data_IF_599921706993
#
_entry.id   IF_599921706993
#
_cell.length_a   1.000
_cell.length_b   1.000
_cell.length_c   1.000
_cell.angle_alpha   90.00
_cell.angle_beta   90.00
_cell.angle_gamma   90.00
#
_symmetry.space_group_name_H-M   'P 1'
#
loop_
_entity.id
_entity.type
_entity.pdbx_description
1 polymer ?
#
# COMPACT_ATOMS: atom_id res chain seq x y z
N UNK A 1 37.98 68.12 -31.63
CA UNK A 1 37.79 66.38 -31.42
C UNK A 1 36.31 66.46 -30.39
N UNK A 2 35.55 66.27 -31.33
CA UNK A 2 34.00 66.26 -30.44
C UNK A 2 33.52 65.03 -29.75
N UNK A 3 33.51 64.54 -28.52
CA UNK A 3 32.96 63.43 -27.99
C UNK A 3 31.74 63.37 -27.50
N UNK A 4 30.92 62.87 -28.82
CA UNK A 4 29.38 62.06 -28.55
C UNK A 4 29.13 61.34 -27.71
N UNK A 5 28.63 62.08 -25.88
CA UNK A 5 28.09 61.49 -25.36
C UNK A 5 26.84 60.21 -25.88
N UNK A 6 26.95 59.17 -25.85
CA UNK A 6 25.66 58.15 -26.07
C UNK A 6 24.41 58.58 -25.00
N UNK A 7 23.32 58.98 -25.82
CA UNK A 7 22.16 58.84 -24.91
C UNK A 7 20.89 58.38 -24.13
N UNK A 8 21.49 58.28 -22.53
CA UNK A 8 20.83 57.21 -21.51
C UNK A 8 19.42 57.17 -21.77
N UNK A 9 18.68 57.99 -22.38
CA UNK A 9 17.26 57.35 -22.46
C UNK A 9 17.04 56.53 -23.83
N UNK A 10 17.19 56.29 -24.65
CA UNK A 10 17.45 55.24 -25.39
C UNK A 10 17.82 53.67 -24.82
N UNK A 11 18.05 53.56 -24.15
CA UNK A 11 18.53 52.17 -22.98
C UNK A 11 17.31 51.54 -22.36
N UNK A 12 16.51 52.60 -21.43
CA UNK A 12 15.67 52.32 -20.75
C UNK A 12 14.19 51.45 -21.19
N UNK A 13 14.05 51.50 -22.31
CA UNK A 13 12.78 50.69 -23.43
C UNK A 13 13.48 49.54 -23.48
N UNK A 14 14.43 48.36 -23.49
CA UNK A 14 15.05 47.47 -23.67
C UNK A 14 15.23 46.75 -21.99
N UNK A 15 15.51 47.58 -21.29
CA UNK A 15 15.50 46.78 -19.72
C UNK A 15 14.69 46.72 -19.33
N UNK A 16 13.43 47.41 -19.35
CA UNK A 16 12.00 46.92 -18.76
C UNK A 16 11.27 45.54 -19.44
N UNK A 17 11.74 45.58 -20.77
CA UNK A 17 11.10 44.36 -21.78
C UNK A 17 12.18 43.04 -21.13
N UNK A 18 13.28 42.85 -20.88
CA UNK A 18 14.10 42.16 -20.39
C UNK A 18 13.89 41.68 -19.38
N UNK A 19 13.10 42.76 -18.23
CA UNK A 19 12.94 42.42 -16.63
C UNK A 19 11.86 41.45 -16.80
N UNK A 20 10.40 41.74 -17.99
CA UNK A 20 9.41 41.29 -17.58
C UNK A 20 9.46 39.91 -18.24
N UNK A 21 10.26 39.76 -19.29
CA UNK A 21 10.49 38.68 -19.76
C UNK A 21 11.21 37.44 -18.81
N UNK A 22 12.32 38.02 -18.19
CA UNK A 22 12.81 37.62 -16.83
C UNK A 22 11.68 37.15 -15.70
N UNK A 23 10.64 37.76 -15.70
CA UNK A 23 9.63 37.63 -14.33
C UNK A 23 8.82 36.67 -14.76
N UNK A 24 8.61 36.69 -16.03
CA UNK A 24 7.43 35.29 -16.89
C UNK A 24 7.65 34.22 -16.98
N UNK A 25 9.58 34.16 -17.25
CA UNK A 25 9.67 32.61 -17.30
C UNK A 25 10.55 31.93 -16.15
N UNK A 26 10.79 32.91 -14.64
CA UNK A 26 10.64 32.64 -13.41
C UNK A 26 9.54 32.24 -12.70
N UNK A 27 8.53 32.76 -13.41
CA UNK A 27 7.14 32.54 -12.97
C UNK A 27 6.35 31.07 -13.56
N UNK A 28 6.24 30.59 -14.99
CA UNK A 28 6.89 29.57 -15.32
C UNK A 28 7.17 28.39 -14.80
N UNK A 29 8.48 28.77 -14.09
CA UNK A 29 9.18 27.73 -14.27
C UNK A 29 9.07 27.70 -12.39
N UNK A 30 8.73 28.61 -11.91
CA UNK A 30 8.32 28.46 -10.32
C UNK A 30 7.01 27.08 -10.18
N UNK A 31 5.84 27.86 -11.01
CA UNK A 31 4.42 27.17 -11.15
C UNK A 31 5.07 25.65 -11.97
N UNK A 32 5.87 25.03 -12.67
CA UNK A 32 6.14 23.58 -13.05
C UNK A 32 7.20 23.05 -12.06
N UNK A 33 7.87 23.21 -11.14
CA UNK A 33 8.79 22.74 -9.80
C UNK A 33 7.31 22.78 -8.87
N UNK A 34 6.52 23.43 -8.44
CA UNK A 34 5.24 23.31 -8.10
C UNK A 34 4.63 22.36 -8.03
N UNK A 35 3.91 21.64 -8.91
CA UNK A 35 3.24 20.76 -9.69
C UNK A 35 3.63 19.89 -9.50
N UNK A 36 5.34 19.62 -9.89
CA UNK A 36 6.00 18.40 -9.44
C UNK A 36 6.69 18.05 -8.21
N UNK A 37 6.42 18.70 -7.71
CA UNK A 37 6.68 18.65 -5.56
C UNK A 37 5.13 18.04 -5.52
N UNK A 38 3.96 18.65 -6.09
CA UNK A 38 2.78 17.94 -5.35
C UNK A 38 2.86 16.77 -5.84
N UNK A 39 2.83 16.24 -6.95
CA UNK A 39 3.05 14.78 -7.32
C UNK A 39 3.58 14.10 -6.34
N UNK A 40 5.18 14.35 -6.12
CA UNK A 40 5.90 13.46 -5.58
C UNK A 40 5.50 13.31 -3.99
N UNK A 41 4.46 14.67 -3.36
CA UNK A 41 4.20 13.80 -1.90
C UNK A 41 3.52 12.84 -1.99
N UNK A 42 2.50 13.43 -3.09
CA UNK A 42 1.49 11.89 -3.02
C UNK A 42 1.88 10.76 -3.27
N UNK A 43 2.58 10.44 -3.83
CA UNK A 43 3.94 9.35 -4.55
C UNK A 43 4.17 8.65 -3.13
N UNK A 44 4.91 9.47 -2.34
CA UNK A 44 5.60 9.03 -1.15
C UNK A 44 4.49 8.49 0.13
N UNK A 45 3.22 9.26 -0.25
CA UNK A 45 2.00 9.00 0.49
C UNK A 45 1.66 7.45 0.46
N UNK A 46 1.32 7.04 -1.05
CA UNK A 46 1.17 6.52 -1.04
C UNK A 46 1.69 5.15 -1.26
N UNK A 47 3.14 5.41 -1.59
CA UNK A 47 4.12 3.98 -1.06
C UNK A 47 4.01 3.56 0.06
N UNK A 48 4.46 4.53 1.07
CA UNK A 48 4.35 4.25 3.12
C UNK A 48 3.40 3.57 3.05
N UNK A 49 1.85 3.64 2.83
CA UNK A 49 0.62 2.83 2.91
C UNK A 49 0.64 1.85 2.24
N UNK A 50 1.12 1.56 1.03
CA UNK A 50 1.39 0.01 0.45
C UNK A 50 2.38 -0.67 1.13
N UNK A 51 3.50 -0.26 1.53
CA UNK A 51 4.21 -0.45 2.60
C UNK A 51 3.99 -1.20 3.81
N UNK A 52 2.99 -0.38 4.30
CA UNK A 52 2.31 -0.82 5.69
C UNK A 52 1.23 -2.00 5.37
N UNK A 53 0.24 -1.69 4.17
CA UNK A 53 -0.45 -2.65 3.83
C UNK A 53 0.18 -4.17 3.40
N UNK A 54 1.38 -4.24 3.12
CA UNK A 54 1.96 -5.17 2.67
C UNK A 54 2.34 -5.80 4.32
N UNK A 55 2.60 -5.47 5.32
CA UNK A 55 3.00 -5.62 6.52
C UNK A 55 1.70 -6.11 7.45
N UNK A 56 0.49 -5.24 7.05
CA UNK A 56 -0.60 -5.71 7.32
C UNK A 56 -1.58 -6.91 6.76
N UNK A 57 -0.89 -7.64 5.81
CA UNK A 57 -1.21 -8.83 4.96
C UNK A 57 -0.67 -9.73 5.79
N UNK A 58 0.68 -9.61 5.93
CA UNK A 58 1.50 -10.52 6.27
C UNK A 58 0.95 -11.06 8.06
N UNK A 59 0.98 -9.85 8.42
CA UNK A 59 0.66 -9.96 10.02
C UNK A 59 -0.82 -10.91 10.25
N UNK A 60 -1.77 -10.57 8.77
CA UNK A 60 -3.02 -11.35 8.58
C UNK A 60 -2.13 -13.17 8.11
N UNK A 61 -1.24 -13.31 7.36
CA UNK A 61 -1.22 -14.59 6.89
C UNK A 61 -0.66 -14.98 8.77
N UNK A 62 0.59 -14.09 9.16
CA UNK A 62 1.14 -15.08 10.38
C UNK A 62 0.01 -15.53 11.89
N UNK A 63 -0.81 -14.53 11.85
CA UNK A 63 -2.12 -14.94 12.49
C UNK A 63 -3.18 -16.47 12.01
N UNK A 64 -3.11 -16.13 10.68
CA UNK A 64 -3.61 -17.79 10.01
C UNK A 64 -2.96 -18.90 9.99
N UNK A 65 -1.75 -18.53 9.89
CA UNK A 65 -1.12 -19.55 10.02
C UNK A 65 -0.74 -20.30 11.40
N UNK A 66 -0.45 -19.40 12.39
CA UNK A 66 -0.94 -19.83 14.14
C UNK A 66 -2.37 -20.65 14.31
N UNK A 67 -3.35 -19.88 13.79
CA UNK A 67 -4.46 -20.78 13.60
C UNK A 67 -4.86 -22.48 13.43
N UNK A 68 -3.70 -22.49 12.33
CA UNK A 68 -4.32 -23.46 11.48
C UNK A 68 -2.99 -24.44 12.38
N UNK A 69 -2.18 -24.40 12.88
CA UNK A 69 -1.06 -24.87 12.91
C UNK A 69 -1.29 -25.35 14.93
N UNK A 70 -0.76 -24.19 15.41
CA UNK A 70 -1.55 -24.29 17.10
C UNK A 70 -3.17 -23.96 17.07
N UNK A 71 -4.06 -24.45 17.12
CA UNK A 71 -5.68 -24.38 17.47
C UNK A 71 -5.89 -23.92 18.74
N UNK A 72 -6.27 -23.26 19.42
CA UNK A 72 -6.80 -22.67 20.81
C UNK A 72 -7.86 -23.86 21.24
N UNK A 73 -7.50 -24.50 22.80
CA UNK A 73 -8.37 -25.32 23.38
C UNK A 73 -10.21 -24.56 23.32
N UNK A 74 -11.16 -25.46 23.20
CA UNK A 74 -10.84 -27.41 23.50
C UNK A 74 -11.31 -27.74 22.07
N UNK A 75 -10.63 -26.49 20.94
CA UNK A 75 -10.43 -27.55 19.27
C UNK A 75 -9.07 -28.01 19.27
N UNK A 76 -8.11 -28.52 19.97
CA UNK A 76 -6.80 -29.00 19.89
C UNK A 76 -7.36 -30.52 19.29
N UNK A 77 -6.84 -30.67 18.23
CA UNK A 77 -7.41 -31.95 17.72
C UNK A 77 -6.53 -33.40 18.21
N UNK A 78 -6.61 -34.54 18.35
CA UNK A 78 -5.59 -34.92 18.75
C UNK A 78 -4.52 -35.20 17.79
N UNK A 79 -3.33 -35.27 18.36
CA UNK A 79 -2.05 -35.45 17.68
C UNK A 79 -2.24 -35.64 15.73
N UNK A 80 -2.79 -36.47 15.64
CA UNK A 80 -2.72 -37.01 14.33
C UNK A 80 -3.90 -36.31 12.86
N UNK A 81 -5.36 -35.49 13.97
CA UNK A 81 -6.15 -35.08 13.17
C UNK A 81 -6.13 -33.32 12.42
N UNK A 82 -5.28 -33.41 11.26
CA UNK A 82 -5.10 -31.97 11.01
C UNK A 82 -6.45 -31.25 11.14
N UNK A 83 -5.99 -29.86 11.97
CA UNK A 83 -7.45 -29.14 12.01
C UNK A 83 -8.32 -28.53 10.90
N UNK A 84 -9.64 -28.07 10.92
CA UNK A 84 -9.95 -27.11 10.51
C UNK A 84 -10.13 -26.34 9.96
N UNK A 85 -10.14 -25.38 8.60
CA UNK A 85 -10.18 -24.00 8.32
C UNK A 85 -11.28 -23.16 8.64
N UNK A 86 -10.45 -22.12 9.82
CA UNK A 86 -11.33 -21.19 10.17
C UNK A 86 -11.57 -20.42 9.27
N UNK A 87 -13.15 -20.05 9.65
CA UNK A 87 -14.23 -18.80 8.69
C UNK A 87 -13.33 -17.73 8.58
N UNK A 88 -13.36 -16.88 7.39
CA UNK A 88 -12.96 -15.92 6.97
C UNK A 88 -13.05 -15.09 8.14
N UNK A 89 -11.99 -14.19 8.30
CA UNK A 89 -11.86 -13.62 9.39
C UNK A 89 -11.25 -12.24 9.22
N UNK A 90 -11.86 -11.39 9.59
CA UNK A 90 -11.05 -9.36 9.74
C UNK A 90 -10.92 -8.97 10.58
N UNK A 91 -9.42 -8.56 11.07
CA UNK A 91 -8.56 -8.04 11.73
C UNK A 91 -8.31 -6.79 11.29
N UNK A 92 -8.83 -6.15 12.92
CA UNK A 92 -8.82 -4.58 12.73
C UNK A 92 -6.95 -4.79 13.03
N UNK A 93 -6.02 -4.20 12.85
CA UNK A 93 -4.48 -3.98 13.19
C UNK A 93 -4.85 -2.55 14.15
N UNK A 94 -3.81 -2.41 15.11
CA UNK A 94 -3.28 -1.88 15.94
C UNK A 94 -1.88 -1.18 16.24
N UNK A 95 -1.46 -0.13 16.97
CA UNK A 95 -0.48 0.61 17.01
C UNK A 95 0.10 1.18 15.21
N UNK A 96 1.25 0.77 14.88
CA UNK A 96 1.61 1.43 13.42
C UNK A 96 0.79 1.10 12.51
N UNK A 97 0.04 -0.11 12.47
CA UNK A 97 -0.86 -0.57 11.44
C UNK A 97 -2.45 -0.27 11.61
N UNK A 98 -2.93 1.09 12.51
CA UNK A 98 -3.41 1.22 12.89
C UNK A 98 -4.43 1.37 11.46
N UNK A 99 -5.90 1.58 11.76
CA UNK A 99 -6.42 2.37 10.10
C UNK A 99 -6.45 1.14 9.48
N UNK A 100 -5.77 -0.26 9.00
CA UNK A 100 -5.57 -1.12 8.07
C UNK A 100 -6.55 -2.12 9.00
N UNK A 101 -7.09 -2.85 7.87
CA UNK A 101 -7.72 -4.06 8.10
C UNK A 101 -6.92 -5.39 7.40
N UNK A 102 -6.78 -6.72 8.10
CA UNK A 102 -6.64 -7.90 7.58
C UNK A 102 -7.91 -8.81 7.23
N UNK A 103 -8.45 -9.09 6.09
CA UNK A 103 -9.46 -9.94 5.86
C UNK A 103 -8.48 -11.30 5.34
N UNK A 104 -8.54 -12.25 6.28
CA UNK A 104 -8.06 -13.71 6.43
C UNK A 104 -8.57 -14.62 6.20
N UNK A 105 -8.42 -15.60 4.87
CA UNK A 105 -9.05 -16.48 4.22
C UNK A 105 -8.42 -17.76 4.54
N UNK A 106 -8.33 -19.03 4.68
CA UNK A 106 -8.06 -20.39 5.06
C UNK A 106 -8.83 -21.49 3.61
N UNK A 107 -8.31 -21.70 2.90
CA UNK A 107 -8.60 -23.11 2.01
C UNK A 107 -7.67 -24.63 2.90
N UNK A 108 -8.23 -25.63 2.77
CA UNK A 108 -7.98 -26.44 3.19
C UNK A 108 -8.17 -27.78 1.68
N UNK A 109 -6.94 -28.55 1.55
CA UNK A 109 -6.91 -29.37 0.75
C UNK A 109 -6.41 -31.06 1.11
N UNK A 110 -6.41 -32.01 0.64
CA UNK A 110 -5.77 -33.16 1.08
C UNK A 110 -7.01 -33.78 2.49
N UNK A 111 -6.47 -35.32 2.78
CA UNK A 111 -5.21 -35.67 2.87
C UNK A 111 -4.73 -36.02 1.29
N UNK A 112 -3.22 -36.26 1.23
CA UNK A 112 -2.91 -36.05 0.60
C UNK A 112 -1.72 -37.30 0.81
N UNK A 113 -2.02 -39.00 -0.04
CA UNK A 113 -0.80 -39.95 0.70
C UNK A 113 0.48 -39.78 -0.15
N UNK A 114 1.33 -39.66 0.48
CA UNK A 114 3.09 -39.85 0.38
C UNK A 114 3.32 -41.02 1.05
N UNK A 115 3.59 -41.69 0.86
CA UNK A 115 4.03 -43.25 0.57
C UNK A 115 3.06 -43.39 1.97
N UNK A 116 3.95 -44.14 2.77
CA UNK A 116 3.37 -44.12 4.46
C UNK A 116 2.71 -42.74 5.21
N UNK A 117 3.16 -41.40 4.87
CA UNK A 117 3.00 -40.57 5.01
C UNK A 117 1.13 -39.67 4.71
N UNK A 118 0.47 -39.26 5.63
CA UNK A 118 -0.46 -38.28 5.08
C UNK A 118 -0.72 -36.89 5.34
N UNK A 119 -0.40 -35.97 3.94
CA UNK A 119 0.20 -34.62 4.31
C UNK A 119 -1.42 -34.11 3.87
N UNK A 120 -1.73 -33.19 4.65
CA UNK A 120 -2.28 -32.10 4.61
C UNK A 120 -2.15 -30.44 4.15
N UNK A 121 -3.13 -29.87 3.03
CA UNK A 121 -2.37 -28.88 2.65
C UNK A 121 -3.43 -27.74 3.00
N UNK A 122 -2.68 -26.21 3.44
CA UNK A 122 -3.91 -25.14 3.46
C UNK A 122 -3.35 -24.22 3.02
N UNK A 123 -3.68 -23.42 2.47
CA UNK A 123 -3.92 -22.35 1.72
C UNK A 123 -4.50 -21.17 2.56
N UNK A 124 -3.48 -20.49 3.02
CA UNK A 124 -4.00 -19.01 3.74
C UNK A 124 -4.21 -17.99 2.30
N UNK A 125 -4.86 -16.90 2.38
CA UNK A 125 -5.03 -15.56 1.54
C UNK A 125 -5.67 -14.60 2.92
N UNK A 126 -4.53 -13.58 2.68
CA UNK A 126 -4.79 -12.12 3.13
C UNK A 126 -4.73 -11.31 2.69
N UNK A 127 -6.03 -10.19 2.43
CA UNK A 127 -6.07 -9.47 2.03
C UNK A 127 -6.12 -7.93 3.06
N UNK A 128 -5.04 -6.80 2.68
CA UNK A 128 -5.11 -5.96 3.55
C UNK A 128 -5.50 -4.25 3.13
N UNK A 129 -6.21 -3.29 3.63
CA UNK A 129 -6.24 -2.60 3.14
C UNK A 129 -6.46 -1.39 4.13
N UNK A 130 -6.31 -0.67 3.61
CA UNK A 130 -6.50 0.89 4.53
C UNK A 130 -8.18 1.59 4.41
N UNK A 131 -9.28 1.62 3.75
CA UNK A 131 -9.94 1.85 3.63
C UNK A 131 -11.09 0.44 3.68
N UNK A 132 -11.32 0.07 4.48
CA UNK A 132 -12.25 -1.32 4.35
C UNK A 132 -13.76 -1.26 3.87
N UNK A 133 -14.12 -1.65 3.47
CA UNK A 133 -15.70 -2.20 2.89
C UNK A 133 -16.80 -2.66 4.32
N UNK A 134 -16.99 -1.96 5.10
CA UNK A 134 -18.33 -3.02 6.03
C UNK A 134 -16.99 -3.57 7.00
N UNK A 135 -16.04 -3.36 7.09
CA UNK A 135 -14.80 -3.60 7.69
C UNK A 135 -14.17 -4.64 7.67
N UNK A 136 -14.43 -5.05 5.76
CA UNK A 136 -13.54 -6.35 5.49
C UNK A 136 -13.06 -5.63 3.81
N UNK A 137 -11.74 -6.41 3.38
CA UNK A 137 -10.79 -5.90 2.18
C UNK A 137 -11.20 -6.83 1.17
N UNK A 138 -12.41 -8.05 1.96
CA UNK A 138 -12.66 -8.72 0.63
C UNK A 138 -13.45 -8.36 -0.79
N UNK A 139 -13.82 -7.35 -0.95
CA UNK A 139 -14.41 -6.30 -1.73
C UNK A 139 -13.70 -5.16 -1.73
N UNK A 140 -13.18 -4.79 -3.32
CA UNK A 140 -12.57 -3.68 -3.87
C UNK A 140 -13.58 -2.38 -3.11
N UNK A 141 -13.75 -1.32 -2.73
CA UNK A 141 -14.80 -0.44 -2.96
C UNK A 141 -14.60 0.39 -4.01
N UNK A 142 -16.22 0.71 -4.74
CA UNK A 142 -16.78 0.79 -5.86
C UNK A 142 -15.95 2.24 -6.17
N UNK A 143 -15.75 2.98 -5.20
CA UNK A 143 -14.75 3.91 -5.73
C UNK A 143 -13.76 4.25 -4.78
N UNK A 144 -13.06 3.91 -4.22
CA UNK A 144 -11.41 4.05 -3.89
C UNK A 144 -11.32 5.43 -3.84
N UNK A 145 -10.80 5.91 -3.03
CA UNK A 145 -10.17 6.97 -2.24
C UNK A 145 -8.82 7.27 -3.29
N UNK A 146 -8.48 8.00 -3.62
CA UNK A 146 -7.05 8.48 -4.19
C UNK A 146 -5.53 8.04 -3.57
N UNK A 147 -6.00 7.62 -2.04
CA UNK A 147 -4.88 7.18 -1.02
C UNK A 147 -5.12 5.78 -0.81
N UNK A 148 -6.56 4.90 -1.40
CA UNK A 148 -6.92 4.18 -1.20
C UNK A 148 -5.67 2.78 -1.93
N UNK A 149 -5.17 1.86 -0.47
CA UNK A 149 -4.13 0.68 -1.20
C UNK A 149 -4.68 -0.36 -0.45
N UNK A 150 -4.28 -1.73 -1.27
CA UNK A 150 -4.69 -3.16 -1.00
C UNK A 150 -3.45 -4.09 -1.48
N UNK A 151 -2.81 -4.82 -0.40
CA UNK A 151 -2.49 -5.68 -0.74
C UNK A 151 -3.00 -7.42 -0.22
N UNK A 152 -2.43 -7.85 -1.31
CA UNK A 152 -2.86 -9.57 -1.02
C UNK A 152 -1.72 -10.50 -1.00
N UNK A 153 -1.74 -11.19 -0.38
CA UNK A 153 -0.34 -12.41 -0.12
C UNK A 153 -1.16 -13.59 0.30
N UNK A 154 -0.22 -14.16 0.04
CA UNK A 154 -0.48 -15.80 0.03
C UNK A 154 0.04 -16.56 0.38
N UNK A 155 0.15 -17.96 1.59
CA UNK A 155 0.71 -18.96 2.09
C UNK A 155 0.04 -19.95 1.79
N UNK A 156 0.93 -20.92 1.12
CA UNK A 156 0.69 -22.75 1.40
C UNK A 156 1.52 -23.20 2.55
N UNK A 157 0.85 -23.91 3.28
CA UNK A 157 1.30 -24.87 4.47
C UNK A 157 1.30 -26.21 4.44
N UNK A 158 1.66 -26.87 4.66
CA UNK A 158 1.68 -28.36 4.43
C UNK A 158 1.72 -29.10 6.40
N UNK A 159 0.78 -30.02 6.55
CA UNK A 159 0.92 -30.37 7.93
C UNK A 159 0.40 -31.87 7.57
#
# INVERSE_FOLDING_TARGET
MSTTSPDPARQRGFAVVSALFILVVLAVLGAAVASISMRQQVGSAVELNAARAFQAARAGLEWGAFSVLIPPPPAAPAVDVPPACFATRNIALTGELAGFVASVECTRSGPLNDGAASKTFYQLRATACNSPAAGSCAATPASPAATYVERRLTWTLAR
#
